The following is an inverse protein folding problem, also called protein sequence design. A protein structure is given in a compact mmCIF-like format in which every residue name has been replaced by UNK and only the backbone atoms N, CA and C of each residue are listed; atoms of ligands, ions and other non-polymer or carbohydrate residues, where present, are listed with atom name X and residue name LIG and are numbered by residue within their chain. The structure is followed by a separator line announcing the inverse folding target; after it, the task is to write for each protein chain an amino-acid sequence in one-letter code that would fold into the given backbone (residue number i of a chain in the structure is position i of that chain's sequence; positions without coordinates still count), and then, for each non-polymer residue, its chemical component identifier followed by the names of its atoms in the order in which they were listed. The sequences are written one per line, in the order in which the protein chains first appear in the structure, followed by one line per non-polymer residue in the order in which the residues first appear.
data_IF_849674139581
#
_entry.id   IF_849674139581
#
_cell.length_a   1.000
_cell.length_b   1.000
_cell.length_c   1.000
_cell.angle_alpha   90.00
_cell.angle_beta   90.00
_cell.angle_gamma   90.00
#
_symmetry.space_group_name_H-M   'P 1'
#
loop_
_entity.id
_entity.type
_entity.pdbx_description
1 polymer ?
#
# COMPACT_ATOMS: atom_id res chain seq x y z
N UNK A 1 23.73 -19.26 -14.52
CA UNK A 1 23.12 -20.18 -13.77
C UNK A 1 21.69 -18.94 -13.48
N UNK A 2 20.43 -19.23 -14.03
CA UNK A 2 19.30 -18.73 -14.25
C UNK A 2 19.00 -18.80 -13.21
N UNK A 3 18.46 -17.61 -12.34
CA UNK A 3 17.74 -17.02 -11.21
C UNK A 3 16.16 -17.20 -11.65
N UNK A 4 15.25 -18.24 -11.58
CA UNK A 4 14.38 -17.82 -11.38
C UNK A 4 13.25 -17.04 -10.91
N UNK A 5 12.76 -15.90 -11.30
CA UNK A 5 11.78 -15.11 -10.49
C UNK A 5 10.86 -15.94 -10.42
N UNK A 6 9.75 -15.93 -9.38
CA UNK A 6 8.56 -16.26 -9.33
C UNK A 6 7.75 -15.81 -9.75
N UNK A 7 7.24 -15.96 -10.93
CA UNK A 7 5.82 -15.28 -11.79
C UNK A 7 4.90 -16.14 -10.27
N UNK A 8 4.30 -15.03 -9.80
CA UNK A 8 3.22 -15.43 -9.20
C UNK A 8 1.96 -14.77 -10.05
N UNK A 9 1.66 -15.94 -10.97
CA UNK A 9 0.70 -16.09 -12.01
C UNK A 9 -0.29 -16.44 -10.92
N UNK A 10 -1.17 -15.73 -10.69
CA UNK A 10 -2.23 -15.98 -10.25
C UNK A 10 -3.76 -15.97 -10.95
N UNK A 11 -3.20 -17.51 -11.20
CA UNK A 11 -4.48 -18.30 -12.56
C UNK A 11 -5.84 -17.79 -11.55
N UNK A 12 -6.53 -16.96 -12.30
CA UNK A 12 -8.32 -16.62 -11.69
C UNK A 12 -8.28 -17.95 -11.85
N UNK A 13 -9.57 -18.14 -10.55
CA UNK A 13 -10.10 -19.48 -11.04
C UNK A 13 -10.78 -19.51 -12.52
N UNK A 14 -10.56 -20.80 -13.34
CA UNK A 14 -12.15 -20.69 -14.34
C UNK A 14 -13.02 -20.99 -13.57
N UNK A 15 -13.60 -20.00 -12.83
CA UNK A 15 -14.93 -20.61 -12.46
C UNK A 15 -15.95 -21.12 -13.17
N UNK A 16 -16.20 -22.46 -13.24
CA UNK A 16 -17.14 -23.11 -13.95
C UNK A 16 -18.54 -22.13 -12.89
N UNK A 17 -19.66 -21.67 -13.02
CA UNK A 17 -20.79 -20.99 -12.63
C UNK A 17 -21.22 -22.37 -11.83
N UNK A 18 -22.35 -22.25 -11.44
CA UNK A 18 -22.94 -23.27 -10.31
C UNK A 18 -23.69 -24.61 -11.01
N UNK A 19 -23.56 -25.64 -10.66
CA UNK A 19 -23.36 -27.03 -11.60
C UNK A 19 -25.10 -26.81 -12.15
N UNK A 20 -26.01 -26.24 -12.29
CA UNK A 20 -27.08 -25.99 -13.29
C UNK A 20 -27.07 -24.24 -13.66
N UNK A 21 -26.03 -23.69 -14.42
CA UNK A 21 -26.06 -22.36 -14.68
C UNK A 21 -25.86 -22.18 -16.24
N UNK A 22 -26.64 -21.61 -17.00
CA UNK A 22 -28.08 -21.15 -16.55
C UNK A 22 -29.18 -21.65 -16.08
N UNK A 23 -30.24 -21.54 -15.34
CA UNK A 23 -30.94 -22.52 -15.24
C UNK A 23 -32.08 -22.83 -15.81
N UNK A 24 -33.32 -23.16 -16.38
CA UNK A 24 -34.28 -24.13 -17.59
C UNK A 24 -34.76 -23.16 -18.12
N UNK A 25 -35.16 -21.78 -17.40
CA UNK A 25 -36.12 -20.86 -17.44
C UNK A 25 -35.24 -19.62 -18.15
N UNK A 26 -34.10 -19.24 -17.28
CA UNK A 26 -33.18 -18.41 -17.53
C UNK A 26 -32.35 -18.92 -19.53
N UNK A 27 -31.88 -20.31 -19.57
CA UNK A 27 -31.44 -20.47 -20.65
C UNK A 27 -32.55 -20.76 -22.01
N UNK A 28 -34.04 -20.89 -21.43
CA UNK A 28 -35.40 -20.78 -22.80
C UNK A 28 -34.80 -19.33 -22.90
N UNK A 29 -35.17 -17.98 -21.96
CA UNK A 29 -34.93 -16.76 -22.17
C UNK A 29 -33.66 -16.47 -23.06
N UNK A 30 -32.84 -16.58 -23.09
CA UNK A 30 -31.50 -16.41 -23.65
C UNK A 30 -31.83 -17.60 -25.48
N UNK A 31 -31.88 -18.71 -25.18
CA UNK A 31 -32.43 -19.07 -26.57
C UNK A 31 -33.47 -18.22 -27.48
N UNK A 32 -34.60 -17.87 -26.79
CA UNK A 32 -35.49 -17.68 -27.46
C UNK A 32 -35.66 -15.91 -27.79
N UNK A 33 -35.14 -15.10 -26.64
CA UNK A 33 -35.17 -13.97 -26.71
C UNK A 33 -33.75 -13.21 -26.82
N UNK A 34 -32.73 -13.75 -26.59
CA UNK A 34 -31.51 -13.34 -25.88
C UNK A 34 -30.32 -13.34 -27.34
N UNK A 35 -29.55 -12.87 -27.31
CA UNK A 35 -28.46 -12.76 -28.72
C UNK A 35 -26.94 -12.89 -27.85
N UNK A 36 -26.97 -14.46 -27.84
CA UNK A 36 -25.41 -15.40 -27.20
C UNK A 36 -24.20 -14.79 -28.05
N UNK A 37 -23.36 -14.59 -27.27
CA UNK A 37 -22.32 -13.99 -28.48
C UNK A 37 -21.22 -14.39 -27.46
N UNK A 38 -20.32 -15.16 -28.23
CA UNK A 38 -19.00 -15.42 -27.89
C UNK A 38 -18.18 -14.04 -27.85
N UNK A 39 -17.17 -14.12 -27.04
CA UNK A 39 -16.36 -12.94 -27.22
C UNK A 39 -14.67 -13.29 -27.59
N UNK A 40 -14.66 -12.74 -29.06
CA UNK A 40 -13.29 -13.19 -29.20
C UNK A 40 -12.15 -12.66 -28.77
N UNK A 41 -11.48 -12.02 -27.22
CA UNK A 41 -10.38 -11.08 -27.08
C UNK A 41 -10.92 -9.56 -27.03
N UNK A 42 -11.05 -8.66 -26.03
CA UNK A 42 -10.64 -7.61 -25.60
C UNK A 42 -11.74 -7.05 -26.61
N UNK A 43 -12.96 -7.25 -26.65
CA UNK A 43 -14.46 -6.43 -27.31
C UNK A 43 -15.31 -6.00 -26.12
N UNK A 44 -14.62 -4.50 -25.77
CA UNK A 44 -15.25 -3.69 -24.73
C UNK A 44 -16.67 -3.39 -24.87
N UNK A 45 -17.74 -3.45 -24.46
CA UNK A 45 -18.81 -2.73 -24.27
C UNK A 45 -19.31 -1.78 -23.70
N UNK A 46 -20.00 -1.42 -23.14
CA UNK A 46 -21.08 -0.04 -22.31
C UNK A 46 -22.05 -0.89 -21.86
N UNK A 47 -22.32 -0.60 -20.62
CA UNK A 47 -23.39 -1.39 -19.89
C UNK A 47 -24.27 0.46 -19.71
N UNK A 48 -24.56 0.98 -21.08
CA UNK A 48 -25.23 2.21 -20.83
C UNK A 48 -26.99 2.37 -21.77
N UNK A 49 -27.11 0.93 -21.87
CA UNK A 49 -28.81 1.07 -22.16
C UNK A 49 -29.81 -0.23 -21.35
N UNK A 50 -30.30 0.39 -20.67
CA UNK A 50 -31.62 0.17 -19.26
C UNK A 50 -32.49 -0.49 -20.43
N UNK A 51 -32.70 -0.51 -21.40
CA UNK A 51 -33.24 -1.32 -22.35
C UNK A 51 -32.95 -3.17 -21.78
N UNK A 52 -31.68 -3.63 -22.12
CA UNK A 52 -31.17 -4.31 -22.15
C UNK A 52 -30.39 -5.04 -20.62
N UNK A 53 -29.69 -6.36 -21.00
CA UNK A 53 -29.45 -6.80 -19.58
C UNK A 53 -28.30 -7.93 -20.40
N UNK A 54 -27.21 -8.20 -19.84
CA UNK A 54 -26.47 -9.20 -19.98
C UNK A 54 -26.44 -10.19 -18.77
N UNK A 55 -26.20 -11.77 -19.54
CA UNK A 55 -26.02 -12.76 -18.40
C UNK A 55 -24.36 -13.41 -18.57
N UNK A 56 -23.80 -13.42 -17.66
CA UNK A 56 -22.44 -14.08 -17.82
C UNK A 56 -22.60 -15.69 -17.79
N UNK A 57 -22.41 -16.75 -18.76
CA UNK A 57 -22.81 -17.62 -19.09
C UNK A 57 -21.25 -18.21 -18.67
N UNK A 58 -20.52 -18.15 -19.22
CA UNK A 58 -18.76 -18.46 -19.11
C UNK A 58 -17.98 -17.20 -19.14
N UNK A 59 -16.18 -17.72 -18.69
CA UNK A 59 -15.40 -17.02 -18.56
C UNK A 59 -15.51 -15.96 -17.46
N UNK A 60 -15.18 -14.35 -17.77
CA UNK A 60 -15.20 -13.36 -16.84
C UNK A 60 -15.30 -12.33 -17.47
N UNK A 61 -15.85 -11.31 -16.44
CA UNK A 61 -15.85 -10.21 -17.04
C UNK A 61 -15.25 -8.91 -15.81
N UNK A 62 -14.42 -8.29 -16.39
CA UNK A 62 -13.93 -7.01 -15.75
C UNK A 62 -15.18 -6.11 -15.79
N UNK A 63 -15.42 -5.29 -14.62
CA UNK A 63 -15.92 -3.38 -14.93
C UNK A 63 -15.06 -2.96 -14.73
N UNK A 64 -15.21 -1.64 -15.54
CA UNK A 64 -14.17 -0.17 -15.22
C UNK A 64 -15.56 0.60 -15.21
N UNK A 65 -15.27 1.64 -14.74
CA UNK A 65 -15.84 3.08 -13.93
C UNK A 65 -15.07 3.81 -14.74
N UNK A 66 -16.09 4.19 -16.28
CA UNK A 66 -15.63 5.49 -17.46
C UNK A 66 -16.48 6.00 -17.68
N UNK A 67 -15.54 7.43 -18.25
CA UNK A 67 -16.29 8.59 -18.43
C UNK A 67 -16.69 8.45 -19.86
N UNK A 68 -18.13 8.67 -20.66
CA UNK A 68 -18.52 8.27 -21.76
C UNK A 68 -19.16 9.42 -22.48
N UNK A 69 -18.81 10.18 -23.56
CA UNK A 69 -19.38 10.92 -23.78
C UNK A 69 -19.90 10.31 -25.53
N UNK A 70 -21.30 10.46 -25.94
CA UNK A 70 -21.64 9.89 -27.60
C UNK A 70 -21.38 8.71 -27.27
N UNK A 71 -21.25 7.86 -26.67
CA UNK A 71 -21.11 6.65 -26.88
C UNK A 71 -19.55 6.03 -26.91
N UNK A 72 -18.87 6.97 -26.79
CA UNK A 72 -16.92 6.74 -26.49
C UNK A 72 -16.26 7.09 -25.25
N UNK A 73 -15.30 5.94 -24.88
CA UNK A 73 -14.78 6.06 -23.49
C UNK A 73 -14.05 7.05 -23.66
N UNK A 74 -14.03 8.02 -22.78
CA UNK A 74 -12.84 9.17 -22.39
C UNK A 74 -11.81 9.03 -21.24
N UNK A 75 -10.44 9.38 -21.27
CA UNK A 75 -10.02 9.36 -19.88
C UNK A 75 -9.98 8.15 -19.34
N UNK A 76 -9.09 7.94 -18.07
CA UNK A 76 -8.51 6.73 -17.12
C UNK A 76 -10.09 5.95 -16.91
N UNK A 77 -9.52 4.54 -16.98
CA UNK A 77 -10.28 3.92 -16.54
C UNK A 77 -10.08 3.08 -14.96
N UNK A 78 -11.25 3.52 -14.16
CA UNK A 78 -10.85 3.10 -12.69
C UNK A 78 -11.57 1.30 -12.70
N UNK A 79 -10.82 0.42 -12.55
CA UNK A 79 -11.36 -0.65 -11.89
C UNK A 79 -12.04 -0.75 -10.90
N UNK A 80 -13.77 -1.66 -10.79
CA UNK A 80 -14.47 -1.22 -10.35
C UNK A 80 -15.10 -2.40 -9.88
N UNK A 81 -15.08 -3.34 -10.66
CA UNK A 81 -15.55 -4.76 -9.93
C UNK A 81 -15.52 -5.94 -11.00
N UNK A 82 -15.09 -7.44 -10.73
CA UNK A 82 -15.40 -8.80 -11.63
C UNK A 82 -16.33 -9.38 -11.33
N UNK A 83 -16.42 -10.07 -12.27
CA UNK A 83 -17.99 -10.75 -12.49
C UNK A 83 -17.05 -12.30 -12.85
N UNK A 84 -17.74 -13.40 -11.94
CA UNK A 84 -17.91 -14.78 -12.59
C UNK A 84 -18.89 -15.15 -13.51
N UNK A 85 -19.08 -16.30 -14.22
CA UNK A 85 -20.15 -16.74 -14.71
C UNK A 85 -21.54 -17.30 -13.56
N UNK A 86 -22.82 -16.74 -14.16
CA UNK A 86 -23.77 -16.58 -13.03
C UNK A 86 -24.19 -14.98 -12.96
N UNK A 87 -23.51 -14.17 -12.95
CA UNK A 87 -23.70 -12.60 -12.80
C UNK A 87 -24.67 -12.26 -14.15
N UNK A 88 -25.84 -11.20 -13.02
CA UNK A 88 -26.52 -10.31 -14.12
C UNK A 88 -25.83 -9.21 -14.12
N UNK A 89 -25.53 -8.53 -15.66
CA UNK A 89 -25.21 -7.40 -15.95
C UNK A 89 -26.16 -6.46 -16.38
N UNK A 90 -27.11 -5.69 -15.31
CA UNK A 90 -28.30 -4.91 -15.90
C UNK A 90 -27.61 -3.90 -16.99
N UNK A 91 -28.14 -3.27 -17.85
CA UNK A 91 -27.78 -1.77 -18.70
C UNK A 91 -28.24 -0.94 -17.59
N UNK A 92 -27.47 0.34 -17.30
CA UNK A 92 -28.03 1.45 -16.94
C UNK A 92 -28.10 2.48 -17.47
N UNK A 93 -28.88 3.40 -17.08
CA UNK A 93 -28.48 4.80 -17.51
C UNK A 93 -27.36 5.66 -17.12
N UNK A 94 -26.85 6.28 -18.14
CA UNK A 94 -25.79 6.85 -18.07
C UNK A 94 -25.99 7.98 -17.26
N UNK A 95 -25.11 8.43 -15.94
CA UNK A 95 -25.12 9.45 -15.13
C UNK A 95 -25.56 10.99 -16.03
N UNK A 96 -26.10 11.79 -16.49
CA UNK A 96 -26.54 12.84 -16.99
C UNK A 96 -26.02 13.72 -16.47
N UNK A 97 -25.17 13.83 -15.29
CA UNK A 97 -24.18 14.65 -14.07
C UNK A 97 -23.36 15.54 -15.14
N UNK A 98 -22.70 16.19 -14.56
CA UNK A 98 -21.53 17.08 -15.59
C UNK A 98 -20.00 16.23 -15.74
N UNK A 99 -20.09 14.86 -15.47
CA UNK A 99 -18.59 14.00 -15.55
C UNK A 99 -19.41 12.96 -16.48
N UNK A 100 -20.53 12.15 -16.96
CA UNK A 100 -20.93 11.45 -17.89
C UNK A 100 -20.65 9.83 -17.48
N UNK A 101 -20.35 9.31 -16.16
CA UNK A 101 -19.48 8.33 -15.93
C UNK A 101 -20.83 6.85 -16.50
N UNK A 102 -20.12 6.20 -16.84
CA UNK A 102 -20.98 4.65 -17.08
C UNK A 102 -19.89 3.46 -16.51
N UNK A 103 -20.94 2.21 -16.86
CA UNK A 103 -19.77 1.03 -16.65
C UNK A 103 -19.14 0.52 -17.41
N UNK A 104 -18.25 0.11 -18.16
CA UNK A 104 -17.53 -0.37 -19.40
C UNK A 104 -17.27 -1.70 -18.49
N UNK A 105 -17.99 -2.87 -19.33
CA UNK A 105 -17.61 -4.41 -19.49
C UNK A 105 -16.61 -4.99 -20.60
N UNK A 106 -15.47 -5.27 -19.74
CA UNK A 106 -14.19 -5.90 -20.57
C UNK A 106 -13.99 -7.53 -20.37
N UNK A 107 -14.26 -8.22 -21.23
CA UNK A 107 -14.44 -9.88 -20.86
C UNK A 107 -13.47 -9.99 -21.08
N UNK A 108 -12.89 -11.38 -20.93
CA UNK A 108 -11.92 -12.32 -21.05
C UNK A 108 -11.97 -12.54 -22.10
N UNK A 109 -11.26 -13.46 -22.88
CA UNK A 109 -11.02 -14.27 -23.96
C UNK A 109 -11.75 -15.76 -23.68
N UNK A 110 -12.84 -15.43 -24.45
CA UNK A 110 -13.27 -17.28 -24.37
C UNK A 110 -14.54 -16.85 -23.70
N UNK A 111 -14.96 -15.53 -23.13
CA UNK A 111 -16.11 -14.87 -22.24
C UNK A 111 -16.95 -15.05 -23.15
N UNK A 112 -18.16 -16.14 -22.63
CA UNK A 112 -19.62 -15.92 -23.12
C UNK A 112 -20.68 -15.12 -22.61
N UNK A 113 -21.52 -14.28 -23.37
CA UNK A 113 -22.32 -13.57 -22.74
C UNK A 113 -23.81 -13.54 -23.46
N UNK A 114 -25.01 -13.79 -22.74
CA UNK A 114 -26.22 -13.06 -23.28
C UNK A 114 -26.92 -11.93 -23.44
N UNK A 115 -26.94 -11.32 -24.38
CA UNK A 115 -27.86 -10.21 -24.29
C UNK A 115 -28.94 -10.21 -24.12
N UNK A 116 -30.38 -9.81 -23.19
CA UNK A 116 -31.51 -10.33 -23.26
C UNK A 116 -32.30 -8.86 -22.90
N UNK A 117 -33.35 -8.73 -23.14
CA UNK A 117 -34.15 -7.30 -22.91
C UNK A 117 -34.30 -7.49 -21.49
N UNK A 118 -34.56 -6.52 -20.95
CA UNK A 118 -34.68 -6.07 -19.58
C UNK A 118 -36.08 -6.24 -19.26
N UNK A 119 -37.21 -6.02 -20.00
CA UNK A 119 -38.67 -6.44 -19.97
C UNK A 119 -38.98 -7.66 -19.40
N UNK A 120 -37.44 -8.90 -20.16
CA UNK A 120 -38.18 -10.34 -20.40
C UNK A 120 -37.53 -10.62 -19.10
N UNK A 121 -36.69 -10.07 -18.23
CA UNK A 121 -36.09 -10.87 -17.29
C UNK A 121 -37.40 -10.09 -15.74
N UNK A 122 -38.29 -9.06 -16.08
CA UNK A 122 -39.32 -8.48 -15.70
C UNK A 122 -40.17 -9.71 -15.75
N UNK A 123 -41.12 -10.33 -16.15
CA UNK A 123 -41.69 -11.37 -16.90
C UNK A 123 -41.30 -12.34 -16.34
N UNK A 124 -39.74 -12.80 -16.15
CA UNK A 124 -39.04 -13.96 -15.06
C UNK A 124 -39.81 -13.42 -14.31
N UNK A 125 -39.68 -12.44 -13.17
CA UNK A 125 -39.76 -12.16 -12.18
C UNK A 125 -40.65 -12.16 -11.83
N UNK A 126 -41.61 -12.21 -12.45
CA UNK A 126 -43.34 -12.10 -12.40
C UNK A 126 -44.08 -13.53 -12.34
N UNK A 127 -43.15 -14.84 -12.81
CA UNK A 127 -43.68 -16.09 -12.85
C UNK A 127 -43.05 -16.43 -11.71
N UNK A 128 -43.94 -16.92 -10.58
CA UNK A 128 -43.34 -17.98 -9.57
C UNK A 128 -42.76 -19.53 -9.38
N UNK A 129 -42.62 -19.70 -10.86
CA UNK A 129 -41.95 -21.19 -11.65
C UNK A 129 -41.08 -20.94 -11.72
N UNK A 130 -40.62 -19.97 -12.20
CA UNK A 130 -38.84 -19.46 -12.94
C UNK A 130 -38.23 -18.37 -12.12
N UNK A 131 -38.83 -17.40 -11.35
CA UNK A 131 -38.47 -15.96 -10.75
C UNK A 131 -36.95 -16.43 -9.50
N UNK A 132 -36.91 -17.42 -9.10
CA UNK A 132 -36.02 -18.63 -8.38
C UNK A 132 -34.74 -18.25 -8.96
N UNK A 133 -34.71 -18.41 -10.05
CA UNK A 133 -33.51 -18.17 -11.36
C UNK A 133 -32.88 -17.19 -11.26
N UNK A 134 -33.69 -15.75 -10.88
CA UNK A 134 -32.98 -14.66 -10.68
C UNK A 134 -31.91 -14.51 -9.69
N UNK A 135 -32.51 -15.52 -8.49
CA UNK A 135 -31.83 -14.96 -6.98
C UNK A 135 -30.26 -14.75 -7.31
N UNK A 136 -29.77 -15.76 -7.45
CA UNK A 136 -27.93 -15.76 -7.60
C UNK A 136 -27.48 -14.94 -8.21
N UNK A 137 -27.90 -14.67 -9.89
CA UNK A 137 -27.12 -13.35 -10.42
C UNK A 137 -27.76 -12.14 -10.42
N UNK A 138 -28.53 -11.91 -9.41
CA UNK A 138 -28.82 -10.66 -9.08
C UNK A 138 -28.10 -10.50 -7.64
N UNK A 139 -27.87 -11.06 -6.40
CA UNK A 139 -27.20 -10.84 -5.53
C UNK A 139 -25.77 -10.82 -5.89
N UNK A 140 -25.38 -11.91 -7.30
CA UNK A 140 -24.04 -11.34 -7.74
C UNK A 140 -23.33 -10.15 -8.01
N UNK A 141 -24.28 -9.48 -8.66
CA UNK A 141 -24.51 -8.42 -9.24
C UNK A 141 -24.75 -7.45 -8.18
N UNK A 142 -25.35 -7.54 -7.07
CA UNK A 142 -25.29 -6.32 -5.45
C UNK A 142 -24.28 -6.70 -5.43
N UNK A 143 -23.36 -8.18 -5.06
CA UNK A 143 -22.34 -7.73 -4.51
C UNK A 143 -21.35 -7.48 -4.99
N UNK A 144 -21.14 -7.39 -6.60
CA UNK A 144 -20.01 -6.57 -7.07
C UNK A 144 -20.07 -5.28 -7.28
N UNK A 145 -21.36 -4.76 -7.47
CA UNK A 145 -21.83 -3.39 -7.16
C UNK A 145 -21.07 -2.71 -5.72
N UNK A 146 -21.40 -3.72 -5.09
CA UNK A 146 -21.18 -3.45 -3.27
C UNK A 146 -19.64 -3.09 -2.97
N UNK A 147 -19.10 -4.28 -3.54
CA UNK A 147 -17.60 -4.43 -3.31
C UNK A 147 -16.88 -3.17 -4.28
N UNK A 148 -17.23 -2.87 -5.43
CA UNK A 148 -16.65 -1.77 -5.99
C UNK A 148 -16.93 -0.39 -5.86
N UNK A 149 -17.82 0.07 -4.78
CA UNK A 149 -18.04 1.00 -4.67
C UNK A 149 -17.39 1.16 -2.78
N UNK A 150 -17.13 0.44 -1.72
CA UNK A 150 -16.50 -0.04 -0.69
C UNK A 150 -15.04 -0.46 -1.08
N UNK A 151 -14.64 -0.41 -2.07
CA UNK A 151 -13.02 -0.81 -2.10
C UNK A 151 -12.33 0.30 -1.94
N UNK A 152 -12.49 1.68 -2.08
CA UNK A 152 -12.29 2.86 -1.99
C UNK A 152 -12.32 3.42 -0.85
N UNK A 153 -13.08 3.11 -0.04
CA UNK A 153 -13.20 3.66 1.10
C UNK A 153 -12.65 2.64 2.71
N UNK A 154 -11.68 3.64 2.65
CA UNK A 154 -10.15 3.14 3.71
C UNK A 154 -9.83 4.14 4.24
N UNK A 155 -9.66 3.75 6.02
CA UNK A 155 -10.24 2.75 6.57
C UNK A 155 -11.71 2.66 6.53
N UNK A 156 -12.51 0.84 6.58
CA UNK A 156 -13.46 1.45 6.46
C UNK A 156 -14.26 1.74 7.91
N UNK A 157 -15.14 1.97 8.37
CA UNK A 157 -15.66 2.72 9.59
C UNK A 157 -16.23 1.33 10.29
N UNK A 158 -16.53 1.55 11.54
CA UNK A 158 -16.52 0.94 12.71
C UNK A 158 -18.28 0.45 12.38
N UNK A 159 -18.76 -1.16 12.33
CA UNK A 159 -20.31 -1.56 12.04
C UNK A 159 -20.88 -1.31 13.76
N UNK A 160 -22.15 -0.60 14.28
CA UNK A 160 -22.49 -0.76 15.24
C UNK A 160 -23.35 -1.91 15.89
N UNK A 161 -24.49 -2.27 14.77
CA UNK A 161 -25.09 -3.19 14.53
C UNK A 161 -25.36 -3.91 12.77
N UNK A 162 -25.03 -5.66 12.86
CA UNK A 162 -25.52 -6.34 11.84
C UNK A 162 -26.58 -6.65 12.07
N UNK A 163 -26.87 -6.79 10.65
CA UNK A 163 -28.49 -6.87 10.15
C UNK A 163 -28.63 -8.05 9.94
N UNK A 164 -29.92 -8.68 9.92
CA UNK A 164 -29.97 -10.55 9.78
C UNK A 164 -31.10 -10.35 8.81
N UNK A 165 -31.08 -11.14 7.85
CA UNK A 165 -32.29 -11.65 7.07
C UNK A 165 -33.27 -12.01 8.23
N UNK A 166 -34.69 -11.60 8.31
CA UNK A 166 -36.23 -12.24 8.38
C UNK A 166 -35.94 -11.43 10.16
N UNK A 167 -35.27 -10.61 10.41
CA UNK A 167 -35.10 -10.30 11.78
C UNK A 167 -35.45 -8.27 11.84
N UNK A 168 -35.78 -7.84 12.39
CA UNK A 168 -36.31 -6.54 12.62
C UNK A 168 -35.17 -5.98 13.35
N UNK A 169 -34.09 -5.56 13.09
CA UNK A 169 -33.19 -4.69 14.22
C UNK A 169 -33.47 -3.05 14.48
N UNK A 170 -33.46 -2.48 15.58
CA UNK A 170 -33.28 -1.19 16.09
C UNK A 170 -31.73 -1.07 15.81
N UNK A 171 -31.88 0.35 14.81
CA UNK A 171 -30.66 1.08 14.61
C UNK A 171 -30.57 2.30 15.23
N UNK A 172 -29.61 2.46 16.35
CA UNK A 172 -30.12 3.93 16.79
C UNK A 172 -28.88 4.98 16.03
N UNK A 173 -29.60 6.42 16.67
CA UNK A 173 -29.38 7.29 15.46
C UNK A 173 -27.77 7.71 15.78
N UNK A 174 -27.22 8.08 14.37
CA UNK A 174 -25.75 7.94 14.28
C UNK A 174 -25.14 6.54 14.16
N UNK A 175 -25.57 5.38 14.41
CA UNK A 175 -25.15 4.63 14.75
C UNK A 175 -25.21 3.63 12.81
N UNK A 176 -24.12 3.20 12.28
CA UNK A 176 -23.90 2.28 11.16
C UNK A 176 -24.56 0.76 11.27
N UNK A 177 -25.03 0.53 10.56
CA UNK A 177 -25.72 -0.85 10.15
C UNK A 177 -24.87 -1.31 8.91
N UNK A 178 -24.68 -3.05 8.64
CA UNK A 178 -24.80 -3.76 7.57
C UNK A 178 -24.92 -4.91 7.96
N UNK A 179 -25.44 -5.79 6.40
CA UNK A 179 -25.81 -6.61 6.36
C UNK A 179 -24.52 -7.46 7.15
N UNK A 180 -24.62 -8.85 8.12
CA UNK A 180 -24.32 -9.61 8.62
C UNK A 180 -23.24 -10.81 7.61
N UNK A 181 -24.45 -10.89 6.83
CA UNK A 181 -23.65 -12.28 5.66
C UNK A 181 -25.32 -12.08 4.28
N UNK A 182 -24.58 -12.37 3.03
CA UNK A 182 -24.88 -12.29 2.01
C UNK A 182 -25.73 -10.90 1.98
N UNK A 183 -26.70 -10.96 0.73
CA UNK A 183 -27.46 -9.44 0.69
C UNK A 183 -28.96 -9.79 1.63
N UNK A 184 -28.69 -8.36 2.24
CA UNK A 184 -30.12 -8.14 3.01
C UNK A 184 -30.57 -7.03 2.45
N UNK A 185 -32.01 -7.16 2.20
CA UNK A 185 -33.10 -5.84 1.57
C UNK A 185 -33.80 -5.36 2.64
N UNK A 186 -33.62 -3.80 2.41
CA UNK A 186 -34.04 -2.92 3.50
C UNK A 186 -35.08 -1.91 3.30
N UNK A 187 -36.47 -2.22 3.76
CA UNK A 187 -37.63 -1.46 3.80
C UNK A 187 -37.23 -0.28 4.17
N UNK A 188 -36.49 0.70 3.94
CA UNK A 188 -36.72 2.15 4.78
C UNK A 188 -37.45 3.12 4.36
N UNK A 189 -37.99 4.33 5.32
CA UNK A 189 -38.40 5.29 5.54
C UNK A 189 -37.42 6.12 5.01
N UNK A 190 -38.19 7.37 3.93
CA UNK A 190 -37.20 8.01 3.41
C UNK A 190 -36.67 9.31 4.13
N UNK A 191 -35.19 9.75 3.92
CA UNK A 191 -34.58 11.01 4.38
C UNK A 191 -33.93 10.17 5.78
N UNK A 192 -33.78 9.22 5.94
CA UNK A 192 -33.41 8.50 7.76
C UNK A 192 -32.08 7.67 7.91
N UNK A 193 -31.33 7.87 6.53
CA UNK A 193 -30.16 7.50 6.18
C UNK A 193 -29.38 7.66 5.37
N UNK A 194 -27.74 7.40 5.49
CA UNK A 194 -26.64 7.60 4.62
C UNK A 194 -26.42 7.10 4.20
N UNK A 195 -26.21 6.19 2.59
CA UNK A 195 -25.47 5.09 1.90
C UNK A 195 -24.01 5.60 2.17
N UNK A 196 -23.68 4.86 2.36
CA UNK A 196 -21.87 4.46 2.74
C UNK A 196 -21.39 5.68 3.04
N UNK A 197 -22.13 6.23 4.45
CA UNK A 197 -21.59 7.85 4.86
C UNK A 197 -21.50 8.88 3.92
N UNK A 198 -22.38 9.04 2.81
CA UNK A 198 -22.06 9.61 1.77
C UNK A 198 -23.28 10.34 0.85
N UNK A 199 -23.99 9.48 0.85
CA UNK A 199 -25.19 9.97 -0.37
C UNK A 199 -26.58 9.40 0.39
N UNK A 200 -27.50 10.32 0.49
CA UNK A 200 -28.47 10.09 0.34
C UNK A 200 -29.32 9.08 -0.12
N UNK A 201 -30.47 8.58 -0.09
CA UNK A 201 -31.39 7.93 -0.77
C UNK A 201 -32.23 8.76 -1.66
N UNK A 202 -32.53 8.47 -3.18
CA UNK A 202 -32.87 9.24 -4.26
C UNK A 202 -34.42 9.33 -3.84
N UNK A 203 -35.03 11.06 -3.99
CA UNK A 203 -36.41 11.13 -3.29
C UNK A 203 -37.32 10.14 -4.46
N UNK A 204 -38.31 9.29 -3.88
CA UNK A 204 -39.19 8.43 -4.48
C UNK A 204 -38.96 6.81 -4.67
N UNK A 205 -37.13 6.42 -3.52
CA UNK A 205 -37.24 5.28 -3.07
C UNK A 205 -38.63 4.65 -1.94
N UNK A 206 -39.61 4.62 -2.23
CA UNK A 206 -40.42 3.66 -1.50
C UNK A 206 -39.97 3.12 0.10
N UNK A 207 -41.00 2.29 0.30
CA UNK A 207 -40.31 1.34 0.77
C UNK A 207 -39.62 -0.03 0.26
N UNK A 208 -39.10 0.41 -0.89
CA UNK A 208 -38.29 -0.43 -1.97
C UNK A 208 -37.51 -1.01 -0.71
N UNK A 209 -36.60 -2.20 -1.00
CA UNK A 209 -35.61 -2.84 -0.38
C UNK A 209 -34.62 -2.16 -1.36
N UNK A 210 -33.64 -1.66 -0.44
CA UNK A 210 -32.84 -1.02 -0.71
C UNK A 210 -31.48 -2.47 -0.28
N UNK A 211 -30.73 -2.51 -1.24
CA UNK A 211 -29.85 -3.71 -0.90
C UNK A 211 -28.44 -3.53 -0.33
N UNK A 212 -28.05 -4.37 0.53
CA UNK A 212 -27.24 -4.21 1.36
C UNK A 212 -26.37 -5.82 1.43
N UNK A 213 -24.87 -5.57 1.59
CA UNK A 213 -23.70 -6.54 2.14
C UNK A 213 -23.13 -6.07 2.98
N UNK A 214 -22.34 -7.41 3.60
CA UNK A 214 -21.36 -6.63 4.29
C UNK A 214 -20.23 -5.95 4.03
N UNK A 215 -20.21 -5.81 2.41
CA UNK A 215 -19.41 -4.65 1.98
C UNK A 215 -19.73 -2.61 2.45
N UNK A 216 -21.05 -2.65 2.62
CA UNK A 216 -21.69 -1.83 2.37
C UNK A 216 -22.63 -1.46 3.84
N UNK A 217 -22.72 0.01 4.04
CA UNK A 217 -23.56 -0.13 5.26
C UNK A 217 -24.44 1.37 5.25
N UNK A 218 -25.28 1.78 6.29
CA UNK A 218 -26.05 2.89 6.50
C UNK A 218 -26.00 3.35 7.52
N UNK A 219 -25.62 4.90 7.48
CA UNK A 219 -25.74 5.50 8.89
C UNK A 219 -27.41 6.43 9.04
N UNK A 220 -27.60 5.65 10.37
CA UNK A 220 -28.95 6.21 10.30
C UNK A 220 -28.57 7.81 11.00
N UNK A 221 -29.45 8.64 10.55
CA UNK A 221 -29.74 9.77 11.03
C UNK A 221 -30.33 9.90 12.86
N UNK A 222 -31.30 9.10 13.17
CA UNK A 222 -31.92 8.86 14.37
C UNK A 222 -32.42 7.70 14.00
N UNK A 223 -33.10 6.99 15.39
CA UNK A 223 -33.35 5.75 15.81
C UNK A 223 -34.05 5.14 15.04
N UNK A 224 -33.96 3.63 13.94
CA UNK A 224 -34.67 3.50 13.52
C UNK A 224 -35.02 1.65 13.57
N UNK A 225 -36.59 1.31 13.69
CA UNK A 225 -36.52 0.10 13.27
C UNK A 225 -36.16 -0.21 12.01
N UNK A 226 -35.13 -1.15 11.24
CA UNK A 226 -35.29 -1.65 10.58
C UNK A 226 -35.68 -3.34 10.11
N UNK A 227 -36.61 -3.74 8.85
CA UNK A 227 -36.61 -5.03 8.37
C UNK A 227 -35.93 -5.80 7.52
N UNK A 228 -35.09 -6.70 7.94
CA UNK A 228 -34.14 -7.45 6.72
C UNK A 228 -34.90 -8.35 5.96
N UNK A 229 -34.82 -8.03 4.55
CA UNK A 229 -35.85 -9.60 4.26
C UNK A 229 -35.13 -9.74 2.99
N UNK A 230 -34.66 -11.18 2.37
CA UNK A 230 -34.30 -12.05 1.78
C UNK A 230 -34.57 -11.80 0.52
N UNK A 231 -33.72 -12.08 -0.66
CA UNK A 231 -33.82 -11.75 -2.34
C UNK A 231 -35.09 -12.51 -2.45
N UNK A 232 -35.54 -13.86 -1.76
CA UNK A 232 -36.61 -14.33 -2.27
C UNK A 232 -37.68 -13.29 -2.06
N UNK A 233 -37.89 -12.86 -0.58
CA UNK A 233 -38.91 -12.47 0.19
C UNK A 233 -38.86 -11.21 -1.03
N UNK A 234 -37.95 -10.21 -0.94
CA UNK A 234 -38.06 -9.06 -1.64
C UNK A 234 -39.09 -9.20 -3.45
N UNK A 235 -38.26 -10.22 -3.99
CA UNK A 235 -39.06 -10.94 -5.32
C UNK A 235 -40.51 -11.08 -4.91
N UNK A 236 -40.68 -11.78 -4.12
CA UNK A 236 -41.65 -12.25 -4.29
C UNK A 236 -43.21 -11.00 -3.58
N UNK A 237 -42.66 -10.14 -3.32
CA UNK A 237 -43.12 -9.00 -3.22
C UNK A 237 -43.54 -7.86 -4.53
N UNK A 238 -42.52 -8.03 -5.11
CA UNK A 238 -42.44 -7.35 -6.60
C UNK A 238 -41.54 -6.10 -6.35
N UNK A 239 -40.63 -5.97 -5.23
CA UNK A 239 -40.35 -4.73 -4.80
C UNK A 239 -38.65 -5.13 -5.19
N UNK A 240 -38.11 -6.16 -6.21
CA UNK A 240 -36.53 -6.28 -6.17
C UNK A 240 -36.17 -5.18 -7.27
N UNK A 241 -36.64 -4.49 -8.40
CA UNK A 241 -36.26 -3.67 -9.40
C UNK A 241 -36.30 -2.31 -8.95
N UNK A 242 -37.42 -2.02 -7.99
CA UNK A 242 -37.57 -1.02 -7.40
C UNK A 242 -36.20 -0.82 -6.53
N UNK A 243 -35.75 -1.98 -6.11
CA UNK A 243 -34.53 -2.03 -4.73
C UNK A 243 -33.03 -1.41 -5.65
N UNK A 244 -33.05 -2.36 -7.03
CA UNK A 244 -31.82 -2.51 -7.82
C UNK A 244 -32.28 -0.66 -8.40
N UNK A 245 -32.37 -0.50 -8.49
CA UNK A 245 -32.84 1.23 -9.39
C UNK A 245 -32.22 1.85 -7.80
N UNK A 246 -33.33 1.61 -6.73
CA UNK A 246 -32.33 2.89 -6.07
C UNK A 246 -30.77 2.60 -5.31
N UNK A 247 -30.25 1.22 -5.51
CA UNK A 247 -28.50 1.00 -5.89
C UNK A 247 -28.26 1.87 -6.73
N UNK A 248 -28.45 1.52 -8.00
CA UNK A 248 -27.88 2.00 -9.30
C UNK A 248 -28.20 3.76 -9.29
N UNK A 249 -29.20 4.33 -8.60
CA UNK A 249 -29.20 5.46 -8.30
C UNK A 249 -28.35 6.39 -7.08
N UNK A 250 -27.73 5.92 -6.66
CA UNK A 250 -26.23 5.59 -5.81
C UNK A 250 -25.02 5.44 -6.41
N UNK A 251 -25.19 4.58 -7.11
CA UNK A 251 -23.60 3.92 -7.80
C UNK A 251 -22.96 4.85 -7.83
N UNK A 252 -23.50 5.83 -9.30
CA UNK A 252 -22.26 7.50 -10.10
C UNK A 252 -22.60 8.19 -9.38
N UNK A 253 -23.17 8.64 -8.58
CA UNK A 253 -22.70 9.64 -7.48
C UNK A 253 -22.16 9.21 -6.37
N UNK A 254 -22.00 8.07 -5.96
CA UNK A 254 -20.78 7.40 -4.73
C UNK A 254 -19.39 7.40 -5.57
N UNK A 255 -19.70 6.68 -7.02
CA UNK A 255 -18.40 6.28 -8.06
C UNK A 255 -17.44 7.54 -8.18
N UNK A 256 -18.59 8.67 -8.59
CA UNK A 256 -18.02 10.22 -9.19
C UNK A 256 -17.19 10.78 -7.68
N UNK A 257 -17.56 11.07 -6.52
CA UNK A 257 -17.09 11.32 -5.20
C UNK A 257 -16.10 10.27 -5.07
N UNK A 258 -15.88 9.34 -5.25
CA UNK A 258 -14.41 7.98 -4.73
C UNK A 258 -13.78 8.91 -5.86
N UNK A 259 -13.83 8.79 -6.96
CA UNK A 259 -12.89 9.24 -8.28
C UNK A 259 -12.66 10.63 -7.74
N UNK A 260 -13.45 11.26 -7.17
CA UNK A 260 -12.27 12.84 -7.54
C UNK A 260 -11.95 12.91 -5.84
N UNK A 261 -12.05 12.04 -4.66
CA UNK A 261 -11.67 12.15 -3.50
C UNK A 261 -10.10 11.42 -4.04
N UNK A 262 -9.73 10.07 -4.58
CA UNK A 262 -8.56 9.27 -5.27
C UNK A 262 -7.84 10.74 -5.98
N UNK A 263 -8.35 11.82 -6.83
CA UNK A 263 -7.49 12.14 -7.50
C UNK A 263 -7.24 13.63 -6.36
N UNK A 264 -8.04 14.14 -5.14
CA UNK A 264 -7.28 14.72 -4.52
C UNK A 264 -6.05 14.23 -3.90
N UNK A 265 -6.16 13.01 -3.13
CA UNK A 265 -4.94 12.66 -2.77
C UNK A 265 -3.57 11.85 -3.08
N UNK A 266 -4.19 11.95 -5.00
CA UNK A 266 -2.53 11.37 -5.49
C UNK A 266 -1.92 12.98 -6.00
N UNK A 267 -3.30 13.92 -6.48
CA UNK A 267 -2.06 15.36 -6.03
C UNK A 267 -1.71 15.85 -4.95
N UNK A 268 -2.56 15.39 -3.85
CA UNK A 268 -1.45 15.69 -2.38
C UNK A 268 -0.10 14.76 -2.29
N UNK A 269 -0.18 13.26 -2.63
CA UNK A 269 0.81 12.75 -2.73
C UNK A 269 2.13 13.71 -3.25
N UNK A 270 1.50 13.75 -4.85
CA UNK A 270 2.90 14.52 -5.58
C UNK A 270 3.37 15.72 -5.39
N UNK A 271 2.29 16.37 -4.23
CA UNK A 271 2.74 17.53 -3.68
C UNK A 271 3.61 17.20 -3.04
N UNK A 272 3.52 16.19 -2.06
CA UNK A 272 4.42 15.94 -0.92
C UNK A 272 5.86 15.62 -1.26
N UNK A 273 5.98 14.52 -2.53
CA UNK A 273 6.79 14.07 -3.32
C UNK A 273 8.02 15.15 -3.54
N UNK A 274 7.73 16.15 -3.96
CA UNK A 274 7.87 17.47 -5.16
C UNK A 274 8.63 18.36 -3.62
N UNK A 275 7.70 18.46 -2.65
CA UNK A 275 8.31 19.03 -1.69
C UNK A 275 9.47 18.00 -0.48
N UNK A 276 9.60 17.15 -0.74
CA UNK A 276 10.49 16.28 -0.06
C UNK A 276 11.80 16.52 -0.86
N UNK A 277 11.35 16.43 -2.26
CA UNK A 277 13.14 16.19 -3.10
C UNK A 277 13.37 17.78 -3.33
N UNK A 278 12.39 18.81 -3.16
CA UNK A 278 12.85 20.19 -3.39
C UNK A 278 13.71 20.40 -1.64
N UNK A 279 13.34 19.74 -0.63
CA UNK A 279 13.67 19.71 0.75
C UNK A 279 15.13 19.13 0.86
N UNK A 280 15.08 17.82 0.26
CA UNK A 280 16.66 17.21 -0.11
C UNK A 280 17.59 17.62 -0.84
N UNK A 281 17.03 18.49 -1.94
CA UNK A 281 18.14 19.39 -2.85
C UNK A 281 18.57 20.29 -1.86
N UNK A 282 17.81 20.84 -1.26
CA UNK A 282 17.92 22.17 -0.17
C UNK A 282 19.07 21.82 0.70
N UNK A 283 19.16 20.60 1.13
CA UNK A 283 19.84 19.54 2.22
C UNK A 283 21.27 19.04 1.14
N UNK A 284 20.87 18.89 0.33
CA UNK A 284 22.19 18.55 -0.77
C UNK A 284 23.21 19.93 -1.24
N UNK A 285 22.49 21.21 -1.67
CA UNK A 285 23.10 22.15 -2.08
C UNK A 285 23.91 22.57 -0.31
N UNK A 286 23.13 22.54 0.53
CA UNK A 286 23.86 23.02 1.50
C UNK A 286 25.22 22.35 2.23
N UNK A 287 24.44 21.34 2.08
CA UNK A 287 26.28 19.72 2.43
C UNK A 287 27.08 20.30 1.48
N UNK A 288 27.03 20.16 0.67
CA UNK A 288 27.81 20.99 -0.56
C UNK A 288 28.69 22.38 -0.53
N UNK A 289 27.84 23.33 0.35
CA UNK A 289 28.57 24.50 0.72
C UNK A 289 29.26 24.35 1.67
N UNK A 290 29.44 23.41 2.67
CA UNK A 290 29.86 23.27 3.79
C UNK A 290 30.79 22.22 3.57
N UNK A 291 30.98 21.51 2.95
CA UNK A 291 32.38 20.81 1.80
C UNK A 291 33.32 21.54 1.01
N UNK A 292 32.90 22.83 0.41
CA UNK A 292 33.51 23.40 0.00
C UNK A 292 34.00 24.61 0.92
N UNK A 293 32.90 24.84 2.11
CA UNK A 293 34.04 25.81 3.50
C UNK A 293 34.38 24.93 4.38
N UNK A 294 35.48 23.79 3.93
CA UNK A 294 35.90 23.16 4.60
C UNK A 294 37.28 23.18 5.03
N UNK A 295 37.49 24.41 5.11
CA UNK A 295 38.47 24.89 5.98
C UNK A 295 38.21 26.24 7.04
N UNK A 296 36.86 26.27 7.32
CA UNK A 296 36.32 26.74 8.28
C UNK A 296 35.31 26.28 9.32
N UNK A 297 36.37 25.40 10.23
CA UNK A 297 36.10 24.82 11.67
C UNK A 297 34.75 24.20 11.77
N UNK A 298 34.53 23.40 12.02
CA UNK A 298 33.94 22.70 13.62
C UNK A 298 33.30 24.12 14.51
N UNK A 299 31.98 24.43 13.61
CA UNK A 299 31.20 25.61 14.67
C UNK A 299 30.20 25.15 13.42
N UNK A 300 29.11 25.27 14.44
CA UNK A 300 27.50 25.08 14.09
C UNK A 300 27.01 23.80 13.30
N UNK A 301 26.97 22.46 13.49
CA UNK A 301 25.80 21.63 13.12
C UNK A 301 24.61 22.49 14.40
N UNK A 302 23.61 23.02 13.69
CA UNK A 302 22.16 23.27 14.58
C UNK A 302 21.52 22.16 14.52
N UNK A 303 21.89 21.62 15.68
CA UNK A 303 20.59 20.72 16.47
C UNK A 303 20.93 21.30 18.18
N UNK A 304 20.61 22.70 17.93
CA UNK A 304 20.51 23.26 19.36
C UNK A 304 19.13 22.11 20.02
N UNK A 305 19.89 21.24 21.18
CA UNK A 305 19.08 20.70 22.01
C UNK A 305 19.34 19.11 21.86
N UNK A 306 20.17 18.37 20.80
CA UNK A 306 20.29 17.13 20.87
C UNK A 306 22.00 16.68 20.98
N UNK A 307 22.93 17.07 21.87
CA UNK A 307 24.39 16.73 22.03
C UNK A 307 24.52 15.19 21.38
N UNK A 308 23.99 14.45 21.59
CA UNK A 308 23.71 12.86 20.94
C UNK A 308 24.06 13.05 19.72
N UNK A 309 22.33 13.37 18.77
CA UNK A 309 22.81 13.52 17.60
C UNK A 309 24.13 14.21 17.13
N UNK A 310 24.49 15.12 17.75
CA UNK A 310 24.98 16.37 17.21
C UNK A 310 26.83 15.46 16.96
N UNK A 311 27.10 14.23 17.87
CA UNK A 311 28.22 13.38 18.35
C UNK A 311 28.04 12.79 17.12
N UNK A 312 26.98 12.15 16.93
CA UNK A 312 26.80 10.73 15.73
C UNK A 312 27.29 11.44 14.32
N UNK A 313 26.49 12.66 14.36
CA UNK A 313 26.43 13.29 12.72
C UNK A 313 28.18 13.44 12.87
N UNK A 314 28.99 14.14 13.66
CA UNK A 314 30.29 13.95 13.42
C UNK A 314 31.22 12.89 13.03
N UNK A 315 30.60 11.99 14.00
CA UNK A 315 30.88 10.34 13.29
C UNK A 315 30.96 10.04 12.00
N UNK A 316 29.73 10.09 11.57
CA UNK A 316 28.96 9.40 10.83
C UNK A 316 29.61 10.06 9.66
N UNK A 317 30.10 11.58 9.54
CA UNK A 317 30.89 12.70 8.68
C UNK A 317 32.44 11.52 8.30
N UNK A 318 32.60 11.04 9.17
CA UNK A 318 34.08 10.42 9.50
C UNK A 318 33.91 9.05 8.65
N UNK A 319 33.16 8.11 8.96
CA UNK A 319 32.87 7.10 8.98
C UNK A 319 31.90 6.84 7.46
N UNK A 320 31.02 7.63 6.87
CA UNK A 320 30.79 7.63 6.33
C UNK A 320 29.04 6.87 5.95
N UNK A 321 28.73 7.24 6.86
CA UNK A 321 27.37 7.23 7.53
C UNK A 321 25.92 8.35 7.64
N UNK A 322 25.17 8.52 7.07
CA UNK A 322 23.84 9.14 7.40
C UNK A 322 22.76 8.65 8.96
N UNK A 323 23.29 9.80 9.62
CA UNK A 323 22.65 9.70 11.04
C UNK A 323 20.54 9.90 10.63
N UNK A 324 20.02 9.38 11.23
CA UNK A 324 18.47 9.38 11.35
C UNK A 324 17.96 9.26 12.25
N UNK A 325 17.41 10.68 12.47
CA UNK A 325 16.72 10.78 14.37
C UNK A 325 15.24 10.48 14.29
N UNK A 326 15.23 9.07 15.20
CA UNK A 326 13.68 8.07 15.18
C UNK A 326 12.79 9.25 15.59
N UNK A 327 11.29 9.18 14.39
CA UNK A 327 10.58 9.91 14.69
C UNK A 327 9.47 9.61 15.74
N UNK A 328 10.12 10.66 17.03
CA UNK A 328 8.94 10.01 18.76
C UNK A 328 7.69 9.96 18.09
N UNK A 329 6.47 8.71 18.33
CA UNK A 329 5.37 8.56 18.49
C UNK A 329 4.79 9.77 19.58
N UNK A 330 3.77 10.26 19.53
CA UNK A 330 3.22 11.61 19.90
C UNK A 330 2.68 10.83 21.99
N UNK A 331 3.10 9.93 21.87
CA UNK A 331 2.29 9.02 23.14
C UNK A 331 2.95 8.32 24.01
N UNK A 332 4.57 8.53 23.94
CA UNK A 332 5.52 8.52 24.80
C UNK A 332 6.23 9.80 25.00
N UNK A 333 6.16 10.25 26.31
CA UNK A 333 7.31 11.22 27.36
C UNK A 333 7.39 12.34 26.08
N UNK A 334 7.10 13.31 25.49
CA UNK A 334 7.37 14.61 24.73
C UNK A 334 8.45 15.43 25.51
N UNK A 335 9.94 14.89 26.61
CA UNK A 335 10.89 15.52 27.25
C UNK A 335 11.68 14.75 26.79
N UNK A 336 12.19 13.15 26.63
CA UNK A 336 12.81 12.12 26.28
C UNK A 336 13.75 12.37 25.44
N UNK A 337 15.15 12.87 25.54
CA UNK A 337 16.22 13.05 24.87
C UNK A 337 16.23 11.45 24.20
N UNK A 338 16.53 11.45 22.47
CA UNK A 338 16.66 9.93 22.24
C UNK A 338 17.71 8.97 22.44
N UNK A 339 17.91 8.07 22.70
CA UNK A 339 19.12 6.99 23.50
C UNK A 339 19.85 6.46 21.70
N UNK A 340 21.32 6.25 22.12
CA UNK A 340 21.90 6.11 21.00
C UNK A 340 21.30 4.63 20.41
N UNK A 341 20.76 3.43 21.17
CA UNK A 341 19.63 2.20 20.49
C UNK A 341 18.65 2.82 19.23
N UNK A 342 18.20 3.93 19.59
CA UNK A 342 17.09 4.40 19.32
C UNK A 342 17.66 5.07 17.49
N UNK A 343 18.54 5.74 18.32
CA UNK A 343 19.39 6.49 16.99
C UNK A 343 20.04 5.53 15.81
N UNK A 344 20.26 4.73 16.71
CA UNK A 344 21.32 3.35 15.83
C UNK A 344 20.55 2.63 14.99
N UNK A 345 19.70 2.34 15.67
CA UNK A 345 18.35 1.57 14.56
C UNK A 345 17.61 2.39 13.49
N UNK A 346 17.30 3.77 14.06
CA UNK A 346 16.91 4.41 12.95
C UNK A 346 17.58 4.30 12.19
N UNK A 347 19.26 4.80 12.12
CA UNK A 347 19.73 4.67 10.96
C UNK A 347 20.48 3.82 10.40
N UNK A 348 20.26 2.21 11.12
CA UNK A 348 20.36 1.22 10.19
C UNK A 348 22.36 0.79 11.07
N UNK A 349 22.90 1.34 11.92
CA UNK A 349 23.91 1.14 12.25
C UNK A 349 23.82 0.05 13.17
N UNK A 350 24.87 -0.64 12.91
CA UNK A 350 25.99 -1.73 13.88
C UNK A 350 26.49 -1.28 14.99
N UNK A 351 26.43 -1.08 16.26
CA UNK A 351 26.99 -0.83 17.38
C UNK A 351 28.50 -1.69 17.84
N UNK A 352 29.64 -1.60 18.57
CA UNK A 352 29.88 -2.08 19.15
C UNK A 352 30.79 -1.52 20.20
N UNK A 353 30.55 -1.47 21.65
CA UNK A 353 31.71 -1.41 22.56
C UNK A 353 32.59 -1.36 22.51
N UNK A 354 33.69 -0.51 23.29
CA UNK A 354 35.39 -0.79 23.47
C UNK A 354 35.61 -0.06 23.95
N UNK A 355 36.62 -1.06 24.94
CA UNK A 355 37.40 -0.25 25.93
C UNK A 355 38.71 0.24 25.82
N UNK A 356 39.11 1.57 26.07
CA UNK A 356 40.06 2.75 25.81
C UNK A 356 41.16 2.38 27.22
N UNK A 357 41.85 1.05 26.38
CA UNK A 357 42.83 1.09 27.49
C UNK A 357 44.02 1.92 26.83
N UNK A 358 44.97 1.90 28.02
CA UNK A 358 46.08 3.02 27.84
C UNK A 358 47.13 2.92 26.50
N UNK A 359 46.83 4.13 25.98
CA UNK A 359 47.74 4.18 24.52
C UNK A 359 47.24 3.52 23.57
N UNK A 360 45.33 3.63 23.39
CA UNK A 360 44.36 2.72 22.29
C UNK A 360 44.84 4.09 21.16
N UNK A 361 44.37 5.48 21.46
CA UNK A 361 44.80 6.44 20.74
C UNK A 361 46.03 5.89 19.77
N UNK A 362 47.18 5.37 20.03
CA UNK A 362 48.43 5.28 18.90
C UNK A 362 47.90 4.34 17.87
N UNK A 363 46.75 3.61 18.19
CA UNK A 363 46.45 2.49 17.29
C UNK A 363 44.81 2.99 16.59
N UNK A 364 44.31 4.16 16.55
CA UNK A 364 43.05 4.52 16.35
C UNK A 364 42.92 4.81 15.07
N UNK A 365 42.48 3.82 14.14
CA UNK A 365 41.88 3.90 13.12
C UNK A 365 40.43 4.52 12.14
N UNK A 366 39.62 4.80 13.08
CA UNK A 366 38.01 5.19 13.15
C UNK A 366 38.20 6.02 13.98
N UNK A 367 36.13 6.50 13.38
CA UNK A 367 36.01 7.52 14.55
C UNK A 367 35.22 6.85 15.87
N UNK A 368 35.27 7.36 16.46
CA UNK A 368 34.32 6.69 17.87
C UNK A 368 33.15 7.48 18.44
N UNK A 369 31.99 7.54 19.29
CA UNK A 369 31.47 7.60 20.11
C UNK A 369 32.01 7.84 21.76
N UNK A 370 32.38 8.32 22.42
CA UNK A 370 32.67 8.53 23.74
C UNK A 370 31.63 9.12 24.68
N UNK A 371 32.18 9.40 26.02
CA UNK A 371 31.08 9.68 26.52
C UNK A 371 32.25 10.74 27.56
N UNK A 372 31.67 12.03 28.06
CA UNK A 372 32.12 12.15 29.19
C UNK A 372 32.70 11.90 30.81
N UNK A 373 33.45 11.55 30.82
CA UNK A 373 33.77 10.94 32.70
C UNK A 373 32.86 11.04 33.92
N UNK A 374 32.73 12.83 33.29
CA UNK A 374 32.39 13.46 34.30
C UNK A 374 31.02 13.46 34.71
N UNK A 375 30.20 13.68 33.51
CA UNK A 375 28.72 13.67 33.52
C UNK A 375 28.07 13.14 32.65
N UNK A 376 28.92 11.61 31.61
CA UNK A 376 28.21 10.89 30.93
C UNK A 376 27.90 11.52 29.27
N UNK A 377 28.04 13.05 29.34
CA UNK A 377 27.24 14.33 27.74
C UNK A 377 28.50 13.12 26.62
N UNK A 378 27.82 12.77 25.84
CA UNK A 378 28.39 12.08 24.41
C UNK A 378 29.06 13.53 23.71
N UNK A 379 30.63 12.55 23.26
CA UNK A 379 31.56 13.05 23.22
C UNK A 379 31.85 12.52 21.32
N UNK A 380 32.16 13.21 20.23
CA UNK A 380 32.56 12.46 19.05
C UNK A 380 34.01 12.62 19.16
N UNK A 381 34.74 11.37 19.24
CA UNK A 381 35.95 10.90 19.07
C UNK A 381 36.76 11.00 17.71
N UNK A 382 37.28 11.64 17.11
CA UNK A 382 37.68 11.86 15.53
C UNK A 382 39.20 11.85 15.38
N UNK A 383 39.96 10.52 14.35
CA UNK A 383 41.26 10.64 14.06
C UNK A 383 41.68 11.87 13.70
N UNK A 384 42.81 12.23 14.51
CA UNK A 384 43.90 13.19 13.62
C UNK A 384 44.89 13.04 13.04
N UNK A 385 45.67 14.04 12.68
CA UNK A 385 47.11 13.59 12.51
C UNK A 385 47.94 13.81 13.58
N UNK A 386 47.98 14.00 14.86
CA UNK A 386 48.56 14.28 15.68
C UNK A 386 48.17 13.71 16.85
N UNK A 387 47.23 12.59 17.08
CA UNK A 387 46.15 11.92 18.05
C UNK A 387 45.02 12.29 17.39
N UNK A 388 44.01 11.71 18.90
CA UNK A 388 42.63 11.93 17.94
C UNK A 388 42.10 13.32 18.52
N UNK A 389 41.11 14.03 18.17
CA UNK A 389 40.21 14.94 18.44
C UNK A 389 38.86 14.99 18.98
N UNK A 390 38.77 15.88 19.75
CA UNK A 390 37.55 15.07 21.30
C UNK A 390 36.70 15.95 20.76
N UNK A 391 35.61 16.13 20.01
CA UNK A 391 34.84 17.44 19.97
C UNK A 391 33.78 16.90 20.99
N UNK A 392 33.32 18.13 22.02
CA UNK A 392 31.98 18.23 22.63
C UNK A 392 30.81 19.08 21.64
N UNK A 393 30.10 18.92 21.33
CA UNK A 393 29.02 19.31 20.70
C UNK A 393 28.42 20.16 21.22
N UNK A 394 27.97 19.74 22.77
CA UNK A 394 27.15 20.29 23.65
C UNK A 394 28.48 22.21 23.83
N UNK A 395 29.05 21.87 23.82
CA UNK A 395 29.81 23.31 24.28
C UNK A 395 30.33 24.06 22.77
N UNK A 396 30.61 22.86 21.72
CA UNK A 396 31.07 23.62 20.93
C UNK A 396 32.92 23.32 20.71
N UNK A 397 33.53 22.79 22.04
CA UNK A 397 34.84 22.76 22.30
C UNK A 397 35.48 21.51 21.70
N UNK A 398 37.12 21.95 21.43
CA UNK A 398 37.36 20.67 20.81
C UNK A 398 38.72 20.40 21.14
N UNK A 399 39.01 19.55 22.14
CA UNK A 399 39.92 18.93 22.63
C UNK A 399 41.15 17.99 21.86
N UNK A 400 42.37 18.51 22.07
CA UNK A 400 43.42 17.48 21.54
C UNK A 400 44.44 17.49 22.72
N UNK A 401 45.61 16.31 22.32
CA UNK A 401 46.34 15.83 23.12
C UNK A 401 46.15 15.18 24.99
N UNK A 402 46.73 15.13 25.75
CA UNK A 402 46.41 14.21 27.05
C UNK A 402 45.07 14.91 27.68
N UNK A 403 45.09 16.38 27.75
CA UNK A 403 44.01 16.95 28.25
C UNK A 403 42.46 16.32 27.67
N UNK A 404 42.61 16.39 26.62
CA UNK A 404 41.35 15.50 26.35
C UNK A 404 41.28 14.04 26.47
N UNK A 405 42.19 13.46 26.22
CA UNK A 405 41.94 11.67 26.91
C UNK A 405 41.56 11.79 28.12
N UNK A 406 41.99 12.65 29.09
CA UNK A 406 41.49 12.54 30.33
C UNK A 406 39.68 12.78 30.80
N UNK A 407 39.54 13.75 29.41
CA UNK A 407 38.31 13.60 29.90
C UNK A 407 37.05 12.40 29.71
N UNK A 408 37.77 11.46 29.28
CA UNK A 408 36.94 10.39 28.76
C UNK A 408 36.82 9.14 29.24
N UNK A 409 35.41 9.07 29.62
CA UNK A 409 35.22 7.29 30.27
C UNK A 409 35.80 6.53 29.52
N UNK A 410 36.55 5.21 30.35
CA UNK A 410 37.07 4.21 29.88
C UNK A 410 36.28 3.22 28.66
N UNK A 411 35.10 3.98 28.04
CA UNK A 411 34.77 2.96 27.26
C UNK A 411 34.21 3.84 26.36
N UNK A 412 34.28 3.38 24.95
CA UNK A 412 33.40 4.06 23.53
C UNK A 412 32.57 3.10 22.99
N UNK A 413 32.40 3.88 22.25
CA UNK A 413 31.05 3.11 21.03
C UNK A 413 31.76 3.35 19.49
N UNK A 414 32.38 2.22 18.52
CA UNK A 414 32.32 2.10 17.34
C UNK A 414 30.86 1.86 16.75
N UNK A 415 30.83 2.80 15.71
CA UNK A 415 29.32 2.46 14.67
C UNK A 415 29.90 2.25 13.34
N UNK A 416 29.44 1.13 12.79
CA UNK A 416 29.56 0.78 11.42
C UNK A 416 28.40 0.73 10.49
N UNK A 417 28.98 1.66 9.23
CA UNK A 417 27.20 1.52 8.74
C UNK A 417 27.02 0.22 7.95
N UNK A 418 25.49 -0.13 7.51
CA UNK A 418 25.19 -1.56 7.24
C UNK A 418 25.95 -1.54 5.81
N UNK A 419 26.11 -2.78 5.39
CA UNK A 419 26.06 -3.18 3.73
C UNK A 419 24.95 -2.65 3.05
N UNK A 420 24.62 -2.45 1.46
CA UNK A 420 23.64 -1.62 1.17
C UNK A 420 22.73 -2.92 0.89
N UNK A 421 21.28 -2.45 1.02
CA UNK A 421 20.33 -2.82 0.79
C UNK A 421 20.14 -3.76 -0.65
N UNK A 422 21.12 -4.33 -1.14
CA UNK A 422 20.86 -4.46 -2.89
C UNK A 422 21.39 -5.74 -2.71
N UNK A 423 21.33 -6.69 -4.16
CA UNK A 423 22.08 -7.49 -4.48
C UNK A 423 23.45 -7.19 -4.32
N UNK A 424 24.54 -7.66 -3.65
CA UNK A 424 25.67 -7.82 -3.57
C UNK A 424 26.53 -8.01 -5.24
N UNK A 425 27.34 -6.77 -5.46
CA UNK A 425 28.25 -7.40 -6.63
C UNK A 425 29.50 -7.86 -6.24
N UNK A 426 30.06 -8.66 -6.65
CA UNK A 426 31.82 -8.75 -6.41
C UNK A 426 32.66 -7.28 -6.42
N UNK A 427 32.20 -6.76 -7.20
CA UNK A 427 32.88 -5.25 -7.64
C UNK A 427 32.58 -4.11 -5.40
N UNK A 428 31.17 -4.41 -4.85
CA UNK A 428 30.78 -4.38 -3.54
C UNK A 428 31.66 -4.47 -2.77
N UNK A 429 32.53 -5.76 -2.72
CA UNK A 429 32.83 -5.73 -1.72
C UNK A 429 34.70 -5.24 -1.55
N UNK A 430 35.28 -5.52 -2.70
CA UNK A 430 36.80 -4.97 -2.56
C UNK A 430 36.07 -3.02 -2.38
N UNK A 431 35.42 -2.53 -2.63
CA UNK A 431 34.94 -0.93 -2.61
C UNK A 431 34.50 -0.82 -1.16
N UNK A 432 34.03 -1.73 -0.61
CA UNK A 432 33.49 -1.26 1.10
C UNK A 432 35.01 -1.98 2.24
N UNK A 433 35.97 -2.71 1.79
CA UNK A 433 37.06 -3.08 2.52
C UNK A 433 38.18 -1.91 1.86
N UNK A 434 38.45 -1.63 0.35
CA UNK A 434 39.41 -0.63 0.06
C UNK A 434 39.10 1.20 0.56
N UNK A 435 37.54 1.58 1.06
CA UNK A 435 37.68 2.51 1.69
C UNK A 435 38.36 3.10 2.60
N UNK A 436 38.15 1.34 4.18
CA UNK A 436 38.26 1.97 5.05
C UNK A 436 40.31 1.24 5.14
N UNK A 437 40.86 0.34 3.99
CA UNK A 437 41.73 -0.07 4.68
C UNK A 437 42.79 0.56 3.64
N UNK A 438 42.74 1.64 2.49
CA UNK A 438 43.74 1.91 1.46
C UNK A 438 44.79 2.77 2.08
N UNK A 439 44.82 3.48 3.18
CA UNK A 439 45.83 4.20 3.96
C UNK A 439 46.57 3.05 4.29
N UNK A 440 46.41 1.77 4.76
CA UNK A 440 47.15 0.80 5.73
C UNK A 440 47.78 -0.31 4.21
N UNK A 441 47.20 -0.13 3.25
CA UNK A 441 47.71 -0.78 2.36
C UNK A 441 48.34 -0.28 1.53
N UNK A 442 48.47 0.86 1.54
CA UNK A 442 49.46 2.16 0.75
C UNK A 442 50.32 2.15 1.56
N UNK A 443 50.67 2.11 2.76
CA UNK A 443 51.62 2.05 3.74
C UNK A 443 52.45 0.60 3.96
N UNK A 444 52.01 -0.40 3.53
CA UNK A 444 52.17 -2.12 3.75
C UNK A 444 52.67 -2.19 2.36
N UNK A 445 52.30 -1.15 0.94
CA UNK A 445 53.06 -0.96 -0.56
C UNK A 445 54.11 -0.62 -0.38
N UNK A 446 54.35 0.89 0.23
CA UNK A 446 55.72 1.43 0.23
C UNK A 446 56.65 1.14 1.59
N UNK A 447 56.06 0.09 2.11
CA UNK A 447 56.78 -0.44 3.49
C UNK A 447 57.44 -1.48 3.20
N UNK A 448 56.97 -2.39 2.25
CA UNK A 448 57.02 -4.19 1.60
C UNK A 448 58.55 -4.22 1.62
N UNK A 449 59.51 -5.26 1.96
CA UNK A 449 60.63 -5.04 0.95
C UNK A 449 60.30 -5.48 -0.95
N UNK A 450 60.94 -5.40 -1.34
CA UNK A 450 60.64 -5.99 -2.41
C UNK A 450 60.35 -6.95 -2.88
N UNK A 451 59.38 -8.08 -3.03
CA UNK A 451 59.14 -8.91 -3.29
C UNK A 451 60.22 -10.12 -4.22
N UNK A 452 61.54 -10.22 -4.15
CA UNK A 452 62.35 -11.03 -4.84
C UNK A 452 61.42 -12.29 -5.51
N UNK A 453 61.65 -12.18 -6.19
CA UNK A 453 60.92 -14.36 -6.97
C UNK A 453 61.65 -15.24 -6.43
N UNK A 454 60.90 -15.53 -5.34
CA UNK A 454 61.25 -16.73 -4.97
C UNK A 454 60.25 -17.87 -5.70
N UNK A 455 60.87 -18.83 -6.48
CA UNK A 455 59.89 -19.98 -7.29
C UNK A 455 59.56 -20.84 -6.59
N UNK A 456 58.22 -21.19 -6.27
CA UNK A 456 57.25 -21.97 -5.95
C UNK A 456 57.61 -23.47 -7.30
N UNK A 457 58.34 -24.45 -6.33
CA UNK A 457 58.70 -25.75 -7.19
C UNK A 457 57.18 -26.38 -7.43
N UNK A 458 57.43 -26.90 -8.65
CA UNK A 458 56.23 -27.63 -9.65
C UNK A 458 55.99 -29.03 -8.58
N UNK A 459 54.59 -29.04 -7.99
CA UNK A 459 54.20 -30.09 -7.13
C UNK A 459 54.25 -31.66 -8.09
N UNK A 460 55.35 -32.30 -8.03
CA UNK A 460 55.33 -33.99 -8.79
C UNK A 460 53.90 -34.98 -8.55
N UNK A 461 53.23 -35.08 -10.12
CA UNK A 461 52.13 -35.74 -9.71
C UNK A 461 52.31 -37.53 -9.84
N UNK A 462 51.69 -37.98 -8.65
CA UNK A 462 52.08 -39.38 -8.97
C UNK A 462 50.96 -39.61 -9.20
N UNK A 463 50.94 -40.60 -10.42
CA UNK A 463 50.54 -41.49 -11.04
C UNK A 463 50.04 -42.66 -10.09
N UNK A 464 48.90 -43.13 -9.95
CA UNK A 464 48.36 -44.36 -9.08
C UNK A 464 47.89 -45.45 -10.28
N UNK A 465 48.88 -46.25 -10.72
CA UNK A 465 48.35 -47.41 -11.86
C UNK A 465 47.43 -48.45 -10.76
N UNK A 466 46.11 -48.29 -11.33
CA UNK A 466 45.08 -49.26 -10.73
C UNK A 466 45.43 -51.18 -11.44
N UNK A 467 45.28 -51.82 -10.29
CA UNK A 467 45.60 -53.47 -10.60
C UNK A 467 44.68 -54.12 -9.86
N UNK A 468 43.57 -53.99 -10.32
CA UNK A 468 42.43 -55.76 -9.99
C UNK A 468 41.06 -54.82 -8.98
#
# INVERSE_FOLDING_TARGET
MHSSKPEASASLPTGEGPAAWPGPALAALCAGQGETRQVAGNTPFLLDDPGWAWLLLRGAVELFLVRAEHGQTQGMRHHFASLTPGALMPGLSPDLGDLGYCLLAVPHVGTEVCRVPQAALHALADDPAARDELIAPVESWVHAVSDGLAHWITPRPRIGQALVTGETARVAGHQRASAARGVVWLALPRDTVLYLDAQELPAGTGPCGLPLTPATWILAHADLDVAGETTTACLARGALWAGLDALHAVLFPLAELNVRLAQVDEHNRLRQRVESVERDWDRGLRSLGTVMAADAVAGSAAHEGQPLVAALTLVGRVEGFVVKVPVQRARDDEDRAPRLDDVARASGLRRRTVLLEPGWHLHQSGALLGQAADDGRPLAILPGRRGPRIVDPTHGVEHTGESGLAMLAPQAVALTAPLPFRVLTWADVPRFTFVRTWRDLLVLILTGPPAGCSAWPPRSRRATSSTR
#
